data_IF_135800733562
#
_entry.id   IF_135800733562
#
_cell.length_a   1.000
_cell.length_b   1.000
_cell.length_c   1.000
_cell.angle_alpha   90.00
_cell.angle_beta   90.00
_cell.angle_gamma   90.00
#
_symmetry.space_group_name_H-M   'P 1'
#
loop_
_entity.id
_entity.type
_entity.pdbx_description
1 polymer ?
#
# COMPACT_ATOMS: atom_id res chain seq x y z
N UNK A 1 -12.73 43.89 2.22
CA UNK A 1 -13.44 42.82 1.40
C UNK A 1 -11.99 41.91 1.25
N UNK A 2 -11.93 40.88 2.35
CA UNK A 2 -10.68 39.67 1.94
C UNK A 2 -11.31 38.58 1.10
N UNK A 3 -10.50 38.63 -0.34
CA UNK A 3 -10.53 37.92 -0.82
C UNK A 3 -9.73 36.23 -0.41
N UNK A 4 -10.15 36.28 0.40
CA UNK A 4 -10.25 34.35 0.99
C UNK A 4 -10.03 33.56 -0.43
N UNK A 5 -8.84 33.73 -1.11
CA UNK A 5 -9.02 32.16 -2.00
C UNK A 5 -8.68 30.96 -1.15
N UNK A 6 -9.83 30.66 -0.78
CA UNK A 6 -9.85 29.33 -0.07
C UNK A 6 -8.65 28.48 -1.04
N UNK A 7 -7.49 28.11 -0.23
CA UNK A 7 -6.12 27.10 -1.03
C UNK A 7 -7.07 25.60 -1.68
N UNK A 8 -6.87 25.71 -2.46
CA UNK A 8 -7.75 24.59 -3.13
C UNK A 8 -7.55 23.26 -2.50
N UNK A 9 -7.66 21.95 -1.95
CA UNK A 9 -7.30 20.74 -1.49
C UNK A 9 -6.18 20.49 -2.67
N UNK A 10 -4.74 19.86 -1.65
CA UNK A 10 -3.88 18.60 -2.40
C UNK A 10 -4.01 17.22 -3.06
N UNK A 11 -5.59 17.36 -2.68
CA UNK A 11 -6.05 15.63 -2.78
C UNK A 11 -7.13 15.44 -4.05
N UNK A 12 -6.73 14.69 -5.10
CA UNK A 12 -7.47 14.77 -6.16
C UNK A 12 -8.99 14.26 -6.30
N UNK A 13 -9.93 15.02 -6.89
CA UNK A 13 -11.12 15.13 -7.23
C UNK A 13 -11.65 13.43 -7.05
N UNK A 14 -12.58 12.81 -5.88
CA UNK A 14 -12.80 11.81 -5.42
C UNK A 14 -13.77 11.52 -6.73
N UNK A 15 -13.07 10.85 -7.70
CA UNK A 15 -13.71 10.52 -9.06
C UNK A 15 -14.05 8.91 -8.93
N UNK A 16 -14.68 7.98 -10.09
CA UNK A 16 -14.67 6.39 -10.56
C UNK A 16 -13.05 6.65 -10.92
N UNK A 17 -12.86 7.44 -11.50
CA UNK A 17 -11.09 7.16 -11.64
C UNK A 17 -10.25 7.28 -10.74
N UNK A 18 -10.45 8.00 -9.75
CA UNK A 18 -9.80 7.76 -8.46
C UNK A 18 -9.35 6.80 -7.83
N UNK A 19 -11.18 6.30 -7.82
CA UNK A 19 -10.95 4.81 -7.16
C UNK A 19 -9.91 3.72 -7.79
N UNK A 20 -10.47 3.46 -9.17
CA UNK A 20 -10.12 2.67 -10.02
C UNK A 20 -7.96 3.12 -9.61
N UNK A 21 -7.48 4.17 -9.98
CA UNK A 21 -5.87 4.23 -9.85
C UNK A 21 -5.80 4.42 -8.83
N UNK A 22 -6.47 4.26 -7.27
CA UNK A 22 -6.26 3.79 -6.21
C UNK A 22 -5.65 2.03 -6.02
N UNK A 23 -6.98 1.54 -6.38
CA UNK A 23 -6.92 0.26 -6.76
C UNK A 23 -5.52 -0.13 -7.34
N UNK A 24 -5.30 0.02 -8.25
CA UNK A 24 -4.07 0.25 -9.41
C UNK A 24 -3.01 -0.05 -8.47
N UNK A 25 -2.97 1.25 -7.57
CA UNK A 25 -1.42 1.95 -7.42
C UNK A 25 -1.18 1.32 -5.84
N UNK A 26 -2.33 0.40 -4.82
CA UNK A 26 -2.39 -0.25 -4.19
C UNK A 26 -1.97 -1.95 -4.16
N UNK A 27 -2.39 -2.25 -5.30
CA UNK A 27 -1.95 -3.45 -6.05
C UNK A 27 -0.55 -3.30 -6.60
N UNK A 28 -0.12 -2.30 -7.36
CA UNK A 28 1.43 -1.72 -7.68
C UNK A 28 2.09 -2.36 -5.86
N UNK A 29 2.12 -1.54 -5.20
CA UNK A 29 2.20 -1.30 -3.96
C UNK A 29 3.02 -2.61 -3.33
N UNK A 30 1.60 -3.61 -3.40
CA UNK A 30 2.19 -4.66 -2.77
C UNK A 30 3.02 -5.48 -3.77
N UNK A 31 2.91 -5.89 -5.12
CA UNK A 31 3.90 -6.74 -5.83
C UNK A 31 4.63 -5.85 -5.84
N UNK A 32 5.44 -4.28 -5.86
CA UNK A 32 7.09 -3.89 -5.41
C UNK A 32 7.16 -4.57 -4.42
N UNK A 33 6.30 -4.37 -3.28
CA UNK A 33 7.04 -4.22 -2.02
C UNK A 33 8.10 -6.14 -1.62
N UNK A 34 6.81 -7.02 -2.30
CA UNK A 34 6.87 -8.01 -2.57
C UNK A 34 8.38 -8.91 -3.13
N UNK A 35 8.37 -8.29 -4.41
CA UNK A 35 9.49 -8.22 -5.15
C UNK A 35 10.28 -7.51 -4.98
N UNK A 36 11.09 -6.62 -4.43
CA UNK A 36 11.98 -6.33 -3.22
C UNK A 36 12.61 -7.23 -1.69
N UNK A 37 11.28 -7.66 -1.11
CA UNK A 37 11.70 -8.40 0.29
C UNK A 37 11.94 -10.15 0.07
N UNK A 38 10.71 -10.36 -1.07
CA UNK A 38 11.10 -11.94 -1.06
C UNK A 38 11.57 -12.25 -2.49
N UNK A 39 11.54 -11.64 -3.78
CA UNK A 39 11.76 -11.70 -5.05
C UNK A 39 12.97 -11.85 -5.09
N UNK A 40 14.09 -10.44 -4.44
CA UNK A 40 15.42 -9.78 -4.39
C UNK A 40 16.03 -10.24 -3.49
N UNK A 41 15.09 -11.29 -2.68
CA UNK A 41 16.23 -11.59 -1.34
C UNK A 41 16.64 -10.47 0.02
N UNK A 42 16.06 -9.09 -0.52
CA UNK A 42 16.51 -7.85 0.31
C UNK A 42 16.19 -8.25 2.19
N UNK A 43 15.26 -9.25 1.94
CA UNK A 43 14.02 -9.38 3.22
C UNK A 43 13.82 -7.76 3.78
N UNK A 44 12.58 -7.90 4.74
CA UNK A 44 11.45 -7.34 4.98
C UNK A 44 12.13 -6.79 5.99
N UNK A 45 13.26 -5.88 7.32
CA UNK A 45 13.49 -4.89 7.49
C UNK A 45 14.36 -3.99 6.52
N UNK A 46 15.11 -4.34 5.43
CA UNK A 46 15.96 -3.73 4.36
C UNK A 46 15.08 -3.13 3.85
N UNK A 47 13.90 -3.94 3.09
CA UNK A 47 12.68 -3.39 2.22
C UNK A 47 12.06 -2.62 2.46
N UNK A 48 12.08 -2.25 3.83
CA UNK A 48 11.10 -1.27 4.49
C UNK A 48 11.83 0.25 4.92
N UNK A 49 12.79 -0.09 5.25
CA UNK A 49 14.20 1.26 5.51
C UNK A 49 14.33 1.78 4.00
N UNK A 50 14.27 1.13 3.07
CA UNK A 50 14.12 1.70 1.88
C UNK A 50 12.88 2.61 0.86
N UNK A 51 11.94 1.70 1.46
CA UNK A 51 10.32 2.71 0.94
C UNK A 51 9.94 3.57 1.92
N UNK A 52 10.54 3.65 3.30
CA UNK A 52 10.55 4.35 4.38
C UNK A 52 10.79 5.38 4.17
N UNK A 53 12.48 5.43 3.08
CA UNK A 53 13.61 6.82 2.74
C UNK A 53 12.59 7.18 1.48
N UNK A 54 12.04 6.42 0.52
CA UNK A 54 11.22 7.36 -0.30
C UNK A 54 10.24 7.80 -0.33
N UNK A 55 9.54 6.86 0.51
CA UNK A 55 7.83 7.59 1.29
C UNK A 55 8.63 8.98 1.96
N UNK A 56 9.46 9.01 2.86
CA UNK A 56 9.29 10.09 3.62
C UNK A 56 10.05 11.35 2.56
N UNK A 57 10.69 11.10 1.61
CA UNK A 57 10.99 12.18 0.55
C UNK A 57 10.24 12.58 -0.45
N UNK A 58 9.23 11.66 -0.63
CA UNK A 58 7.83 11.54 -1.59
C UNK A 58 7.08 12.79 -0.84
N UNK A 59 7.02 12.45 0.54
CA UNK A 59 5.88 13.46 1.51
C UNK A 59 6.79 14.77 1.69
N UNK A 60 7.76 14.74 1.91
CA UNK A 60 8.47 15.96 2.22
C UNK A 60 8.23 17.22 0.38
N UNK A 61 8.55 15.76 -0.39
CA UNK A 61 8.20 16.55 -1.99
C UNK A 61 6.46 17.71 -1.99
N UNK A 62 5.57 16.76 -1.52
CA UNK A 62 4.45 16.78 -2.17
C UNK A 62 4.28 18.07 -0.74
N UNK A 63 4.40 18.01 0.12
CA UNK A 63 4.52 19.15 1.14
C UNK A 63 4.94 20.58 0.75
N UNK A 64 5.79 20.27 0.59
CA UNK A 64 6.77 21.77 -0.04
C UNK A 64 6.16 22.30 -1.62
N UNK A 65 5.29 21.44 -2.48
CA UNK A 65 4.63 21.61 -3.47
C UNK A 65 3.62 22.49 -3.36
N UNK A 66 3.79 24.01 -3.45
CA UNK A 66 2.83 24.97 -3.12
C UNK A 66 0.77 24.53 -3.91
N UNK A 67 0.76 23.51 -4.91
CA UNK A 67 -0.06 23.32 -5.47
C UNK A 67 -0.41 21.82 -5.82
N UNK A 68 -1.86 21.29 -6.27
CA UNK A 68 -1.69 20.00 -6.52
C UNK A 68 -1.10 19.69 -7.64
N UNK A 69 -0.55 18.24 -7.91
CA UNK A 69 0.53 17.64 -9.11
C UNK A 69 0.17 16.74 -8.79
N UNK A 70 -0.92 15.94 -10.07
CA UNK A 70 -0.78 14.38 -9.71
C UNK A 70 -0.15 13.30 -9.83
N UNK A 71 1.23 13.95 -10.24
CA UNK A 71 2.13 13.13 -10.82
C UNK A 71 3.04 12.51 -9.17
N UNK A 72 3.10 13.92 -8.50
CA UNK A 72 4.31 14.02 -6.84
C UNK A 72 2.85 12.92 -6.24
N UNK A 73 1.61 13.56 -6.34
CA UNK A 73 0.23 12.66 -5.33
C UNK A 73 0.15 10.88 -5.54
N UNK A 74 0.36 10.48 -6.42
CA UNK A 74 0.30 9.04 -7.16
C UNK A 74 1.30 8.44 -6.74
N UNK A 75 2.10 9.14 -6.98
CA UNK A 75 4.11 8.82 -6.37
C UNK A 75 4.26 7.74 -5.00
N UNK A 76 3.80 9.55 -4.34
CA UNK A 76 3.48 9.50 -2.97
C UNK A 76 2.35 8.35 -2.44
N UNK A 77 1.69 8.33 -2.91
CA UNK A 77 0.53 7.04 -2.26
C UNK A 77 1.01 5.77 -3.02
N UNK A 78 1.81 5.98 -4.28
CA UNK A 78 2.52 4.27 -4.52
C UNK A 78 3.59 4.05 -3.46
N UNK A 79 4.08 5.15 -2.93
CA UNK A 79 5.37 4.81 -1.83
C UNK A 79 4.98 4.39 -0.60
N UNK A 80 3.43 5.02 -0.62
CA UNK A 80 2.96 4.72 0.75
C UNK A 80 2.69 3.44 1.04
N UNK A 81 2.09 2.82 -0.08
CA UNK A 81 1.58 1.24 0.02
C UNK A 81 2.53 0.77 0.04
N UNK A 82 3.55 0.74 -0.55
CA UNK A 82 5.23 -0.02 -0.73
C UNK A 82 5.72 -0.21 0.61
N UNK A 83 5.71 1.08 1.11
CA UNK A 83 6.51 0.53 2.86
C UNK A 83 5.08 0.34 3.81
N UNK A 84 3.93 0.30 3.25
CA UNK A 84 3.03 -0.14 4.48
C UNK A 84 2.82 -2.23 4.62
N UNK A 85 3.47 -2.06 2.78
CA UNK A 85 3.42 -3.71 2.68
C UNK A 85 4.58 -4.32 3.22
N UNK A 86 5.98 -3.61 3.02
CA UNK A 86 7.03 -3.96 3.70
C UNK A 86 6.78 -4.13 5.49
N UNK A 87 6.36 -3.20 5.80
CA UNK A 87 6.22 -2.44 7.21
C UNK A 87 5.51 -4.03 7.72
N UNK A 88 4.08 -4.00 7.76
CA UNK A 88 2.97 -5.15 7.99
C UNK A 88 3.66 -6.42 7.75
N UNK A 89 4.33 -6.68 6.83
CA UNK A 89 5.50 -8.09 6.34
C UNK A 89 6.02 -8.33 7.69
N UNK A 90 7.33 -6.87 8.27
CA UNK A 90 7.93 -6.85 8.93
C UNK A 90 7.25 -7.19 10.38
N UNK A 91 6.59 -6.37 10.74
CA UNK A 91 6.00 -6.56 11.79
C UNK A 91 5.10 -8.12 12.22
N UNK A 92 4.17 -8.29 11.33
CA UNK A 92 3.52 -9.70 11.44
C UNK A 92 4.85 -11.17 11.29
N UNK A 93 5.69 -10.93 10.39
CA UNK A 93 6.29 -12.26 9.92
C UNK A 93 7.52 -12.10 10.87
N UNK A 94 8.36 -10.93 11.16
CA UNK A 94 9.52 -11.14 11.58
C UNK A 94 9.47 -10.61 12.59
N UNK A 95 8.52 -9.92 13.53
CA UNK A 95 8.66 -9.51 15.07
C UNK A 95 7.57 -10.48 15.59
N UNK A 96 6.93 -11.32 14.70
CA UNK A 96 5.88 -12.41 15.43
C UNK A 96 4.89 -11.62 16.05
N UNK A 97 4.09 -10.92 15.76
CA UNK A 97 2.73 -9.99 16.03
C UNK A 97 1.96 -10.61 15.84
N UNK A 98 1.63 -11.13 14.81
CA UNK A 98 0.96 -11.93 13.45
C UNK A 98 -0.04 -11.34 13.01
N UNK A 99 -0.72 -11.74 12.33
CA UNK A 99 -1.79 -11.07 11.27
C UNK A 99 -2.80 -10.30 12.37
N UNK A 100 -3.45 -11.22 13.52
CA UNK A 100 -4.25 -10.74 14.37
C UNK A 100 -3.92 -9.37 14.94
N UNK A 101 -2.78 -9.67 15.71
CA UNK A 101 -2.50 -8.56 16.48
C UNK A 101 -1.90 -7.30 15.53
N UNK A 102 -1.34 -7.65 14.50
CA UNK A 102 -0.71 -6.74 13.80
C UNK A 102 -2.42 -5.36 13.40
N UNK A 103 -3.34 -6.33 12.63
CA UNK A 103 -4.75 -5.91 12.48
C UNK A 103 -4.95 -4.59 13.42
N UNK A 104 -4.96 -5.37 14.66
CA UNK A 104 -5.52 -4.65 15.97
C UNK A 104 -5.06 -3.45 16.40
N UNK A 105 -3.64 -3.59 16.32
CA UNK A 105 -2.37 -2.44 16.26
C UNK A 105 -2.49 -1.49 15.72
N UNK A 106 -2.86 -1.77 14.56
CA UNK A 106 -2.92 -0.91 12.95
C UNK A 106 -4.27 0.08 12.85
N UNK A 107 -5.19 -0.82 13.48
CA UNK A 107 -6.53 -0.17 13.65
C UNK A 107 -6.96 0.65 14.56
N UNK A 108 -5.89 0.38 15.83
CA UNK A 108 -6.37 1.47 16.97
C UNK A 108 -5.24 2.72 16.39
N UNK A 109 -4.28 2.64 15.97
CA UNK A 109 -3.59 3.59 15.27
C UNK A 109 -4.01 4.63 14.53
N UNK A 110 -4.82 3.89 13.51
CA UNK A 110 -5.75 4.63 12.64
C UNK A 110 -6.63 5.24 12.98
N UNK A 111 -7.44 5.13 14.05
CA UNK A 111 -8.48 5.49 14.88
C UNK A 111 -7.32 6.38 15.33
N UNK A 112 -6.68 6.59 16.31
CA UNK A 112 -6.23 7.24 16.88
C UNK A 112 -6.09 8.50 15.99
N UNK A 113 -5.05 8.29 14.92
CA UNK A 113 -4.63 8.95 13.85
C UNK A 113 -5.64 10.17 13.44
N UNK A 114 -6.62 9.44 12.85
CA UNK A 114 -8.44 10.08 12.78
C UNK A 114 -8.92 11.02 13.69
N UNK A 115 -8.75 10.53 14.69
CA UNK A 115 -9.39 11.60 15.96
C UNK A 115 -8.22 12.39 16.42
N UNK A 116 -7.51 12.37 16.64
CA UNK A 116 -5.99 13.26 17.17
C UNK A 116 -6.20 14.27 15.40
N UNK A 117 -6.40 13.82 14.30
CA UNK A 117 -6.81 14.85 13.31
C UNK A 117 -7.69 15.57 13.45
N UNK A 118 -8.95 15.11 13.85
CA UNK A 118 -10.38 15.53 13.78
C UNK A 118 -10.17 16.67 15.18
N UNK A 119 -9.19 16.06 16.21
CA UNK A 119 -9.59 17.19 17.26
C UNK A 119 -8.60 18.46 17.01
N UNK A 120 -7.43 18.35 16.55
CA UNK A 120 -6.13 19.55 16.11
C UNK A 120 -6.99 20.33 14.94
N UNK A 121 -7.47 19.94 13.94
CA UNK A 121 -8.19 19.95 12.93
C UNK A 121 -9.56 20.84 12.58
N UNK A 122 -10.05 20.42 13.08
CA UNK A 122 -12.09 20.56 13.32
C UNK A 122 -12.47 19.39 12.55
N UNK A 123 -11.85 19.31 11.05
CA UNK A 123 -12.45 18.51 10.26
C UNK A 123 -11.34 17.23 9.36
N UNK A 124 -11.64 15.94 9.12
CA UNK A 124 -11.35 15.14 8.78
C UNK A 124 -11.46 14.90 6.88
N UNK A 125 -12.05 16.28 6.56
CA UNK A 125 -12.57 16.20 4.87
C UNK A 125 -11.30 16.12 3.82
N UNK A 126 -11.08 15.66 3.05
CA UNK A 126 -10.25 15.87 2.38
C UNK A 126 -9.75 16.79 1.24
N UNK A 127 -11.08 17.27 1.04
CA UNK A 127 -11.00 18.92 0.41
C UNK A 127 -10.70 19.95 1.66
N UNK A 128 -10.41 19.53 2.81
CA UNK A 128 -9.53 20.31 3.75
C UNK A 128 -8.06 20.16 3.72
N UNK A 129 -7.19 19.31 2.87
CA UNK A 129 -6.40 19.00 2.99
C UNK A 129 -4.80 20.25 2.54
N UNK A 130 -4.79 21.26 2.70
CA UNK A 130 -4.40 22.31 1.99
C UNK A 130 -3.24 23.11 3.06
N UNK A 131 -2.82 22.66 4.19
CA UNK A 131 -1.86 23.32 4.91
C UNK A 131 -0.68 22.15 4.69
N UNK A 132 0.15 22.46 5.38
CA UNK A 132 1.21 21.83 5.87
C UNK A 132 1.10 20.83 7.00
N UNK A 133 -0.12 21.30 7.88
CA UNK A 133 -0.40 20.60 9.23
C UNK A 133 -1.72 19.58 8.69
N UNK A 134 -2.85 19.72 7.86
CA UNK A 134 -3.56 18.98 7.35
C UNK A 134 -2.88 18.10 6.44
N UNK A 135 -1.94 18.21 5.49
CA UNK A 135 -1.20 17.01 4.68
C UNK A 135 -0.75 16.65 5.58
N UNK A 136 0.21 16.48 6.69
CA UNK A 136 0.61 15.74 7.41
C UNK A 136 0.11 14.94 8.51
N UNK A 137 -1.08 15.21 9.11
CA UNK A 137 -2.17 14.48 9.14
C UNK A 137 -2.79 13.24 8.18
N UNK A 138 -2.75 13.67 6.95
CA UNK A 138 -2.83 12.98 5.96
C UNK A 138 -2.47 12.19 5.80
N UNK A 139 -1.26 12.42 5.30
CA UNK A 139 -0.26 11.13 5.04
C UNK A 139 0.22 10.37 6.03
N UNK A 140 0.01 10.59 7.51
CA UNK A 140 0.15 9.56 8.57
C UNK A 140 -0.67 8.46 8.94
N UNK A 141 -2.03 9.29 8.77
CA UNK A 141 -3.30 8.50 8.50
C UNK A 141 -3.30 7.71 7.33
N UNK A 142 -2.77 7.72 5.70
CA UNK A 142 -2.58 6.87 4.77
C UNK A 142 -1.71 6.03 4.90
N UNK A 143 -0.40 6.35 6.01
CA UNK A 143 0.59 4.99 6.05
C UNK A 143 -0.14 4.15 7.22
N UNK A 144 -0.98 4.47 8.35
CA UNK A 144 -1.65 3.29 8.89
C UNK A 144 -2.80 2.71 8.15
N UNK A 145 -3.34 2.93 7.44
CA UNK A 145 -4.31 2.90 6.66
C UNK A 145 -3.83 2.10 5.66
N UNK A 146 -2.68 1.48 4.98
CA UNK A 146 -1.89 1.32 3.88
C UNK A 146 -1.30 0.24 5.12
N UNK A 147 -0.89 0.19 5.93
CA UNK A 147 -0.15 -0.71 6.41
C UNK A 147 -1.25 -1.88 7.13
N UNK A 148 -2.35 -1.31 7.94
CA UNK A 148 -3.50 -1.93 8.32
C UNK A 148 -4.16 -2.64 7.28
N UNK A 149 -3.98 -2.26 5.94
CA UNK A 149 -4.38 -2.94 4.54
C UNK A 149 -3.92 -4.48 4.28
N UNK A 150 -2.58 -4.29 4.18
CA UNK A 150 -1.60 -5.46 3.98
C UNK A 150 -2.13 -6.89 5.28
N UNK A 151 -2.05 -5.99 6.69
CA UNK A 151 -2.24 -6.99 7.58
C UNK A 151 -3.47 -7.63 7.76
N UNK A 152 -4.46 -6.88 7.36
CA UNK A 152 -5.99 -7.33 7.09
C UNK A 152 -6.32 -8.20 5.68
N UNK A 153 -5.47 -7.69 4.68
CA UNK A 153 -5.40 -8.90 3.18
C UNK A 153 -5.05 -10.08 3.58
N UNK A 154 -3.56 -10.02 4.33
CA UNK A 154 -2.93 -11.29 4.91
C UNK A 154 -3.91 -12.18 5.87
N UNK A 155 -4.40 -11.35 7.02
CA UNK A 155 -4.93 -12.19 7.50
C UNK A 155 -6.67 -12.57 7.23
N UNK A 156 -7.42 -11.95 6.09
CA UNK A 156 -8.07 -12.91 5.80
C UNK A 156 -7.88 -13.67 4.81
N UNK A 157 -6.73 -13.54 3.56
CA UNK A 157 -6.48 -14.68 3.02
C UNK A 157 -6.04 -15.93 3.63
N UNK A 158 -4.95 -15.82 4.23
CA UNK A 158 -4.37 -16.63 4.88
C UNK A 158 -4.76 -17.64 6.17
N UNK A 159 -5.39 -16.65 6.96
CA UNK A 159 -5.89 -17.30 8.06
C UNK A 159 -7.00 -17.37 8.74
N UNK A 160 -8.17 -16.88 7.45
CA UNK A 160 -9.78 -17.08 8.20
C UNK A 160 -9.96 -18.20 6.72
N UNK A 161 -8.88 -18.33 5.63
CA UNK A 161 -8.62 -19.50 4.51
C UNK A 161 -9.92 -19.50 3.61
N UNK A 162 -10.25 -17.85 3.44
CA UNK A 162 -11.09 -17.05 2.32
C UNK A 162 -9.79 -17.62 0.79
N UNK A 163 -9.63 -17.75 0.93
CA UNK A 163 -8.02 -17.70 -0.10
C UNK A 163 -7.97 -15.87 -0.89
N UNK A 164 -7.37 -15.93 -1.83
CA UNK A 164 -7.52 -14.94 -2.52
C UNK A 164 -9.04 -14.08 -3.33
N UNK A 165 -9.47 -15.53 -3.57
CA UNK A 165 -10.62 -15.48 -4.25
C UNK A 165 -11.84 -14.46 -3.47
N UNK A 166 -11.32 -15.30 -2.12
CA UNK A 166 -12.80 -15.23 -0.91
C UNK A 166 -12.11 -13.92 -0.42
N UNK A 167 -11.33 -13.28 -0.44
CA UNK A 167 -10.77 -12.36 0.23
C UNK A 167 -11.24 -11.19 -0.98
N UNK A 168 -10.81 -11.40 -1.89
CA UNK A 168 -11.39 -9.83 -3.05
C UNK A 168 -12.88 -9.72 -3.00
N UNK A 169 -13.95 -10.95 -3.20
CA UNK A 169 -15.16 -11.36 -3.03
C UNK A 169 -15.84 -10.28 -1.86
N UNK A 170 -15.04 -10.29 -0.69
CA UNK A 170 -15.24 -9.86 0.56
C UNK A 170 -15.10 -8.40 0.56
N UNK A 171 -14.01 -8.18 -0.05
CA UNK A 171 -13.95 -6.36 -0.09
C UNK A 171 -14.35 -5.85 -1.10
N UNK A 172 -14.59 -6.36 -2.34
CA UNK A 172 -15.70 -5.56 -3.81
C UNK A 172 -16.95 -5.75 -2.43
N UNK A 173 -17.22 -6.60 -2.39
CA UNK A 173 -18.88 -6.55 -1.54
C UNK A 173 -19.02 -5.85 -0.60
N UNK A 174 -17.97 -5.32 0.45
CA UNK A 174 -18.12 -3.98 1.43
C UNK A 174 -18.01 -3.01 0.58
N UNK A 175 -17.37 -2.76 -0.24
CA UNK A 175 -16.99 -1.36 -0.85
C UNK A 175 -18.41 -1.37 -2.20
N UNK A 176 -18.88 -2.09 -2.60
CA UNK A 176 -20.05 -1.99 -3.58
C UNK A 176 -21.54 -1.52 -2.29
N UNK A 177 -21.67 -2.38 -0.53
CA UNK A 177 -22.03 -1.96 0.16
C UNK A 177 -22.10 -0.25 0.60
N UNK A 178 -20.85 -0.18 0.57
CA UNK A 178 -20.48 1.76 0.93
C UNK A 178 -20.85 2.10 -0.19
N UNK A 179 -20.54 1.88 -1.35
CA UNK A 179 -21.35 2.65 -2.73
C UNK A 179 -22.71 2.68 -2.41
N UNK A 180 -23.49 1.52 -1.97
CA UNK A 180 -25.08 1.54 -1.66
C UNK A 180 -25.48 2.97 -0.59
N UNK A 181 -24.30 2.30 0.24
CA UNK A 181 -25.00 3.42 1.41
C UNK A 181 -24.57 4.96 1.08
N UNK A 182 -23.68 5.13 -0.35
CA UNK A 182 -23.55 6.64 -0.76
C UNK A 182 -25.10 7.17 -1.24
N UNK A 183 -25.67 5.81 -2.01
CA UNK A 183 -26.17 6.38 -2.78
C UNK A 183 -28.33 6.60 -1.76
N UNK A 184 -28.20 5.86 -0.93
CA UNK A 184 -29.74 5.67 -0.44
C UNK A 184 -29.68 5.75 1.14
N UNK A 185 -28.15 6.64 1.59
CA UNK A 185 -28.43 6.76 3.12
C UNK A 185 -27.29 8.75 3.30
N UNK A 186 -28.14 9.02 4.37
CA UNK A 186 -27.86 10.30 4.67
C UNK A 186 -26.35 10.07 5.45
N UNK A 187 -25.41 9.23 5.58
CA UNK A 187 -24.12 9.13 6.15
C UNK A 187 -22.76 10.08 5.69
N UNK A 188 -22.39 10.57 6.54
CA UNK A 188 -21.76 12.00 5.98
C UNK A 188 -20.36 11.65 4.99
N UNK A 189 -19.85 11.99 4.08
CA UNK A 189 -19.39 11.87 2.39
C UNK A 189 -18.07 11.16 3.18
N UNK A 190 -17.44 12.13 4.39
CA UNK A 190 -16.00 11.80 4.83
C UNK A 190 -15.67 10.88 5.42
N UNK A 191 -17.22 10.35 6.62
CA UNK A 191 -16.96 8.80 6.90
C UNK A 191 -16.99 7.84 6.09
N UNK A 192 -17.76 7.89 4.87
CA UNK A 192 -17.63 6.99 3.65
C UNK A 192 -16.84 6.54 2.70
N UNK A 193 -16.22 7.98 2.45
CA UNK A 193 -14.56 8.15 1.82
C UNK A 193 -13.38 7.13 2.79
N UNK A 194 -13.50 7.54 4.10
CA UNK A 194 -12.79 6.83 4.77
C UNK A 194 -13.01 5.28 5.18
N UNK A 195 -14.01 4.89 4.86
CA UNK A 195 -14.21 3.26 5.00
C UNK A 195 -14.05 3.24 3.47
N UNK A 196 -14.43 3.53 2.28
CA UNK A 196 -13.88 3.28 1.25
C UNK A 196 -12.25 3.36 0.90
N UNK A 197 -11.55 4.31 1.32
CA UNK A 197 -10.56 4.41 1.13
C UNK A 197 -9.60 3.59 2.23
N UNK A 198 -9.90 3.11 3.16
CA UNK A 198 -9.29 1.54 4.17
C UNK A 198 -9.80 0.69 3.61
N UNK A 199 -10.74 0.36 2.96
CA UNK A 199 -11.29 -0.93 2.60
C UNK A 199 -10.94 -1.24 0.91
N UNK A 200 -10.16 -0.17 0.03
CA UNK A 200 -9.66 -0.07 -0.97
C UNK A 200 -8.01 -1.15 -0.79
N UNK A 201 -7.58 -0.68 0.11
CA UNK A 201 -6.00 -1.23 0.64
C UNK A 201 -5.64 -2.64 0.54
N UNK A 202 -6.56 -3.42 1.64
CA UNK A 202 -6.64 -4.95 1.00
C UNK A 202 -7.11 -5.66 0.44
N UNK A 203 -7.93 -4.83 -0.33
CA UNK A 203 -8.59 -5.07 -1.60
C UNK A 203 -7.67 -5.05 -2.66
N UNK A 204 -6.80 -4.35 -2.61
CA UNK A 204 -5.39 -4.13 -3.70
C UNK A 204 -4.27 -4.82 -3.32
N UNK A 205 -3.99 -5.34 -1.73
CA UNK A 205 -2.96 -6.29 -1.24
C UNK A 205 -3.78 -7.61 -1.62
N UNK A 206 -5.11 -8.27 -1.39
CA UNK A 206 -5.47 -9.17 -2.07
C UNK A 206 -5.14 -10.00 -3.38
N UNK A 207 -5.62 -8.85 -4.59
CA UNK A 207 -5.24 -8.98 -5.82
C UNK A 207 -4.36 -8.79 -6.36
N UNK A 208 -2.92 -7.99 -5.56
CA UNK A 208 -1.12 -8.20 -5.72
C UNK A 208 -1.23 -9.68 -5.70
N UNK A 209 -0.86 -9.96 -4.10
CA UNK A 209 -1.20 -11.14 -3.91
C UNK A 209 -1.55 -12.26 -4.71
N UNK A 210 -2.98 -12.34 -5.06
CA UNK A 210 -3.72 -13.09 -6.56
C UNK A 210 -2.51 -13.28 -8.05
N UNK A 211 -1.90 -12.08 -7.81
CA UNK A 211 -1.27 -12.37 -9.11
C UNK A 211 0.32 -12.34 -9.06
N UNK A 212 0.82 -12.27 -7.73
CA UNK A 212 2.20 -12.51 -8.24
C UNK A 212 2.80 -13.64 -6.90
N UNK A 213 1.64 -14.23 -5.79
CA UNK A 213 1.62 -15.51 -5.44
C UNK A 213 2.01 -16.73 -5.96
N UNK A 214 2.70 -18.00 -5.60
CA UNK A 214 2.74 -19.20 -6.10
C UNK A 214 1.56 -19.56 -6.68
N UNK A 215 1.39 -20.48 -7.71
CA UNK A 215 0.04 -21.25 -7.96
C UNK A 215 -0.50 -22.35 -6.68
N UNK A 216 0.50 -22.67 -6.64
CA UNK A 216 0.09 -23.67 -5.11
C UNK A 216 -0.10 -22.97 -4.07
N UNK A 217 -0.33 -21.64 -3.93
CA UNK A 217 -1.41 -20.85 -2.56
C UNK A 217 -2.33 -20.45 -3.28
N UNK A 218 -2.88 -20.40 -4.56
CA UNK A 218 -3.68 -20.49 -4.94
C UNK A 218 -3.78 -18.82 -6.17
N UNK A 219 -2.15 -18.30 -6.06
CA UNK A 219 -2.09 -17.29 -6.91
C UNK A 219 -1.60 -17.31 -8.81
N UNK A 220 -1.01 -16.67 -9.14
CA UNK A 220 -0.95 -16.54 -10.78
C UNK A 220 0.42 -16.71 -11.13
N UNK A 221 1.21 -16.55 -10.10
CA UNK A 221 2.65 -16.57 -10.36
C UNK A 221 3.27 -15.37 -11.29
N UNK A 222 2.95 -14.12 -11.41
CA UNK A 222 2.74 -13.61 -12.93
C UNK A 222 4.02 -13.01 -13.00
N UNK A 223 4.58 -12.62 -11.38
CA UNK A 223 5.58 -11.31 -11.33
C UNK A 223 7.03 -12.31 -11.26
N UNK A 224 6.88 -13.53 -11.01
CA UNK A 224 7.96 -14.56 -10.33
C UNK A 224 8.59 -14.83 -11.77
N UNK A 225 7.73 -14.60 -12.62
CA UNK A 225 8.61 -15.07 -14.42
C UNK A 225 9.57 -14.51 -14.64
N UNK A 226 9.39 -12.92 -14.29
CA UNK A 226 10.58 -11.93 -14.53
C UNK A 226 11.92 -12.38 -13.99
N UNK A 227 11.62 -12.39 -12.25
CA UNK A 227 12.46 -12.61 -11.32
C UNK A 227 13.71 -14.30 -11.61
N UNK A 228 12.82 -15.33 -12.28
CA UNK A 228 13.33 -16.35 -12.84
C UNK A 228 14.06 -15.89 -13.70
N UNK A 229 13.78 -15.17 -14.69
CA UNK A 229 14.64 -14.82 -16.33
C UNK A 229 16.02 -14.14 -15.79
N UNK A 230 16.14 -13.40 -14.78
CA UNK A 230 17.01 -12.20 -14.40
C UNK A 230 17.97 -13.45 -13.04
N UNK A 231 17.67 -14.31 -12.43
CA UNK A 231 17.83 -15.56 -11.57
C UNK A 231 19.42 -16.63 -12.76
N UNK A 232 18.03 -16.83 -13.59
CA UNK A 232 18.67 -17.62 -14.77
C UNK A 232 19.73 -16.85 -15.44
N UNK A 233 19.53 -16.37 -16.31
CA UNK A 233 20.46 -15.22 -16.28
C UNK A 233 21.84 -14.79 -15.63
N UNK A 234 21.98 -14.40 -13.90
CA UNK A 234 22.57 -14.57 -13.46
C UNK A 234 23.47 -16.08 -13.26
N UNK A 235 22.97 -16.98 -13.38
CA UNK A 235 23.61 -18.55 -13.23
C UNK A 235 24.27 -18.99 -14.67
N UNK A 236 23.55 -18.89 -15.81
CA UNK A 236 24.18 -18.94 -16.47
C UNK A 236 25.81 -18.18 -17.30
N UNK A 237 26.20 -16.65 -16.24
CA UNK A 237 27.22 -16.11 -16.30
C UNK A 237 28.62 -16.35 -15.41
N UNK A 238 27.65 -17.39 -14.32
CA UNK A 238 28.60 -18.05 -13.12
C UNK A 238 29.29 -19.06 -13.88
N UNK A 239 28.27 -19.80 -13.97
CA UNK A 239 28.77 -21.21 -15.34
C UNK A 239 29.98 -21.55 -16.53
N UNK A 240 30.33 -20.07 -16.71
CA UNK A 240 30.83 -19.43 -17.96
C UNK A 240 32.41 -19.29 -17.37
N UNK A 241 32.47 -18.96 -16.43
CA UNK A 241 34.01 -18.65 -15.60
C UNK A 241 34.82 -19.33 -14.98
N UNK A 242 34.23 -21.04 -14.79
CA UNK A 242 35.16 -22.22 -14.06
C UNK A 242 35.39 -22.53 -15.15
N UNK A 243 35.45 -22.55 -16.27
CA UNK A 243 35.90 -23.67 -17.54
C UNK A 243 37.29 -23.28 -18.33
N UNK A 244 38.33 -22.84 -17.58
CA UNK A 244 39.82 -22.14 -18.03
C UNK A 244 40.82 -22.86 -16.92
N UNK A 245 41.07 -23.87 -16.85
CA UNK A 245 42.51 -24.26 -16.52
C UNK A 245 42.70 -25.30 -16.84
N UNK A 246 43.59 -25.67 -17.59
CA UNK A 246 44.34 -26.88 -18.31
C UNK A 246 45.45 -27.05 -17.95
N UNK A 247 45.53 -28.06 -17.05
CA UNK A 247 46.72 -28.48 -16.55
C UNK A 247 47.38 -29.42 -17.57
N UNK A 248 48.66 -28.74 -17.85
CA UNK A 248 49.46 -29.67 -18.50
C UNK A 248 50.27 -29.24 -17.94
N UNK A 249 51.20 -30.08 -17.21
CA UNK A 249 52.47 -30.92 -16.53
C UNK A 249 52.77 -31.88 -17.07
N UNK A 250 53.85 -32.62 -17.69
CA UNK A 250 54.88 -33.78 -17.97
C UNK A 250 54.65 -34.41 -17.07
#
# INVERSE_FOLDING_TARGET
>A
MQNTTSALSKVPAVTAAFWLTKIAATTLGETGGDAVTMSMDLGYLTGTLIFAAIFLAAVIVQIRHHSFNKWIYWFTVVATTTVGTTLADFADRSLGIGYLGGTVLLSSLLVLSLLVWRVTCGTIAVDSVNSVRTESFYWVTIMFSQTLGTALGDWTADSEGFGYDGGILLFVGALAVIWLASRFTSISRTVLFWAAFILTRPLGAVVGDFLDKPIAKGGLELSRYGARFFSAARCGKTHRQTRIIPTSVA
#
